data_IF_723902710327
#
_entry.id   IF_723902710327
#
_cell.length_a   1.000
_cell.length_b   1.000
_cell.length_c   1.000
_cell.angle_alpha   90.00
_cell.angle_beta   90.00
_cell.angle_gamma   90.00
#
_symmetry.space_group_name_H-M   'P 1'
#
loop_
_entity.id
_entity.type
_entity.pdbx_description
1 polymer ?
#
# COMPACT_ATOMS: atom_id res chain seq x y z
N UNK A 1 30.36 16.83 15.05
CA UNK A 1 29.30 17.10 13.79
C UNK A 1 28.68 15.17 13.31
N UNK A 2 27.03 15.67 14.10
CA UNK A 2 25.99 14.26 13.87
C UNK A 2 25.92 13.88 12.56
N UNK A 3 25.95 13.24 11.94
CA UNK A 3 25.50 12.31 10.75
C UNK A 3 24.04 12.28 11.30
N UNK A 4 23.09 13.21 10.77
CA UNK A 4 21.69 12.62 10.75
C UNK A 4 21.35 11.60 9.78
N UNK A 5 21.39 9.90 10.39
CA UNK A 5 21.02 8.93 9.92
C UNK A 5 19.55 9.31 9.22
N UNK A 6 19.40 10.05 7.95
CA UNK A 6 18.20 10.07 7.29
C UNK A 6 17.71 8.60 7.09
N UNK A 7 16.70 7.99 8.15
CA UNK A 7 16.24 6.26 7.92
C UNK A 7 15.03 7.07 6.63
N UNK A 8 15.53 6.01 5.89
CA UNK A 8 14.34 6.43 4.98
C UNK A 8 12.81 6.12 5.72
N UNK A 9 12.35 7.35 5.40
CA UNK A 9 10.79 7.20 5.57
C UNK A 9 10.12 6.21 5.20
N UNK A 10 9.36 5.67 6.14
CA UNK A 10 8.60 4.21 5.32
C UNK A 10 7.86 4.81 4.64
N UNK A 11 7.85 4.22 3.62
CA UNK A 11 7.32 4.66 2.19
C UNK A 11 5.93 3.57 1.61
N UNK A 12 5.55 3.93 1.68
CA UNK A 12 3.79 2.82 1.42
C UNK A 12 3.70 3.14 -0.39
N UNK A 13 4.73 3.76 -0.90
CA UNK A 13 4.95 3.54 -2.20
C UNK A 13 5.33 2.08 -2.84
N UNK A 14 4.79 1.54 -4.08
CA UNK A 14 5.19 0.10 -4.13
C UNK A 14 4.27 -1.02 -3.22
N UNK A 15 3.80 -0.93 -2.00
CA UNK A 15 2.98 -1.74 -1.53
C UNK A 15 1.56 -1.27 -1.97
N UNK A 16 0.83 -2.84 -1.91
CA UNK A 16 -0.47 -3.28 -2.23
C UNK A 16 -1.25 -2.75 -0.70
N UNK A 17 -1.87 -2.03 -0.59
CA UNK A 17 -2.76 -1.45 0.13
C UNK A 17 -4.38 -1.10 0.02
N UNK A 18 -5.15 -1.46 1.18
CA UNK A 18 -6.65 -1.16 0.86
C UNK A 18 -6.51 0.12 1.70
N UNK A 19 -7.26 1.39 0.77
CA UNK A 19 -8.17 2.37 1.38
C UNK A 19 -9.06 2.55 1.21
N UNK A 20 -9.72 3.16 2.55
CA UNK A 20 -11.41 3.16 2.80
C UNK A 20 -11.50 5.31 2.51
N UNK A 21 -12.59 4.82 1.54
CA UNK A 21 -12.33 6.24 1.04
C UNK A 21 -14.16 7.05 1.42
N UNK A 22 -14.25 8.16 1.13
CA UNK A 22 -15.69 8.54 0.44
C UNK A 22 -15.57 9.38 -0.49
N UNK A 23 -16.37 9.03 -1.82
CA UNK A 23 -17.14 9.08 -3.17
C UNK A 23 -17.16 10.80 -2.80
N UNK A 24 -17.18 11.64 -4.08
CA UNK A 24 -17.87 12.99 -3.84
C UNK A 24 -19.61 12.99 -3.72
N UNK A 25 -20.18 12.01 -3.73
CA UNK A 25 -21.86 11.73 -3.67
C UNK A 25 -21.66 11.22 -1.72
N UNK A 26 -20.85 11.24 -1.30
CA UNK A 26 -20.55 10.66 0.17
C UNK A 26 -20.49 9.71 0.55
N UNK A 27 -21.15 8.55 -0.23
CA UNK A 27 -20.74 6.75 -0.36
C UNK A 27 -19.41 6.81 0.01
N UNK A 28 -19.49 5.50 1.24
CA UNK A 28 -17.87 4.78 1.62
C UNK A 28 -17.55 3.46 0.53
N UNK A 29 -16.47 3.79 0.42
CA UNK A 29 -15.87 2.73 -0.82
C UNK A 29 -14.68 2.55 0.01
N UNK A 30 -14.45 1.14 -0.79
CA UNK A 30 -12.95 0.52 -0.54
C UNK A 30 -12.26 -0.18 -1.66
N UNK A 31 -11.05 0.59 -1.58
CA UNK A 31 -10.52 0.11 -2.65
C UNK A 31 -9.24 -0.79 -2.51
N UNK A 32 -8.55 -1.70 -2.92
CA UNK A 32 -7.07 -2.40 -2.71
C UNK A 32 -6.74 -2.14 -4.19
N UNK A 33 -5.11 -2.04 -3.89
CA UNK A 33 -4.36 -1.94 -5.27
C UNK A 33 -2.98 -1.26 -4.87
N UNK A 34 -2.16 -1.65 -5.55
CA UNK A 34 -0.45 -0.68 -5.28
C UNK A 34 -0.29 0.73 -5.52
N UNK A 35 -0.07 1.17 -4.75
CA UNK A 35 0.68 2.87 -4.25
C UNK A 35 1.14 3.00 -5.66
N UNK A 36 1.12 3.44 -6.41
CA UNK A 36 1.86 4.47 -7.58
C UNK A 36 2.30 5.80 -7.22
N UNK A 37 1.37 6.62 -6.26
CA UNK A 37 1.47 7.76 -5.44
C UNK A 37 1.10 7.89 -4.23
N UNK A 38 1.58 8.59 -3.34
CA UNK A 38 1.00 8.55 -2.00
C UNK A 38 1.56 10.78 -2.61
N UNK A 39 0.81 11.31 -1.76
CA UNK A 39 0.76 12.74 -1.62
C UNK A 39 -0.25 13.80 -1.35
N UNK A 40 -0.06 14.68 -1.00
CA UNK A 40 -0.73 15.73 0.24
C UNK A 40 -2.35 15.60 -0.64
N UNK A 41 -2.18 15.70 -1.56
CA UNK A 41 -3.27 15.84 -2.88
C UNK A 41 -4.65 14.59 -3.33
N UNK A 42 -3.70 13.39 -2.99
CA UNK A 42 -4.01 12.26 -4.13
C UNK A 42 -2.79 11.29 -3.30
N UNK A 43 -3.83 10.12 -2.91
CA UNK A 43 -3.51 8.73 -3.43
C UNK A 43 -3.58 8.22 -4.65
N UNK A 44 -2.75 7.41 -5.23
CA UNK A 44 -2.86 6.80 -7.32
C UNK A 44 -2.78 5.84 -6.07
N UNK A 45 -3.49 4.52 -6.81
CA UNK A 45 -3.78 3.09 -6.74
C UNK A 45 -3.18 2.21 -8.25
N UNK A 46 -2.33 1.19 -8.64
CA UNK A 46 -2.83 0.24 -9.63
C UNK A 46 -2.83 -0.72 -9.19
N UNK A 47 -3.08 -2.03 -10.17
CA UNK A 47 -3.44 -3.11 -10.30
C UNK A 47 -1.99 -4.07 -10.30
N UNK A 48 -1.20 -3.35 -10.31
CA UNK A 48 -0.06 -3.99 -10.24
C UNK A 48 0.93 -3.98 -11.72
N UNK A 49 -0.19 -3.99 -12.82
CA UNK A 49 0.42 -3.55 -14.28
C UNK A 49 0.06 -2.28 -15.09
N UNK A 50 1.36 -1.34 -14.50
CA UNK A 50 0.86 -0.21 -15.31
C UNK A 50 -0.23 0.65 -14.77
N UNK A 51 -1.00 -0.15 -14.83
CA UNK A 51 -2.62 0.18 -15.39
C UNK A 51 -3.36 1.53 -13.99
N UNK A 52 -3.52 2.52 -14.45
CA UNK A 52 -4.63 3.08 -13.17
C UNK A 52 -5.93 2.36 -13.02
N UNK A 53 -5.94 1.99 -11.42
CA UNK A 53 -6.94 1.55 -10.66
C UNK A 53 -7.97 3.04 -10.04
N UNK A 54 -7.30 3.65 -9.36
CA UNK A 54 -7.85 4.53 -8.74
C UNK A 54 -6.76 6.08 -9.03
N UNK A 55 -7.74 7.19 -8.94
CA UNK A 55 -6.60 8.31 -7.74
C UNK A 55 -8.14 8.60 -6.88
N UNK A 56 -7.77 8.85 -5.64
CA UNK A 56 -8.45 8.93 -4.90
C UNK A 56 -7.93 10.24 -3.97
N UNK A 57 -8.44 11.80 -3.67
CA UNK A 57 -8.39 12.33 -2.77
C UNK A 57 -7.86 12.64 -1.42
N UNK A 58 -6.77 12.85 -0.83
CA UNK A 58 -6.42 12.75 0.34
C UNK A 58 -7.45 12.92 1.39
N UNK A 59 -8.01 13.69 1.11
CA UNK A 59 -9.32 14.64 2.26
C UNK A 59 -10.44 13.67 2.18
N UNK A 60 -10.64 13.02 1.42
CA UNK A 60 -11.77 11.90 1.02
C UNK A 60 -11.63 10.67 1.64
N UNK A 61 -10.08 9.95 2.32
CA UNK A 61 -9.58 9.13 2.82
C UNK A 61 -9.67 8.94 4.12
N UNK A 62 -10.51 7.93 4.66
CA UNK A 62 -11.17 7.75 5.94
C UNK A 62 -10.01 6.60 6.88
N UNK A 63 -8.99 6.30 6.22
CA UNK A 63 -8.27 4.68 6.57
C UNK A 63 -7.25 4.16 5.24
N UNK A 64 -5.98 3.83 5.29
CA UNK A 64 -5.29 3.31 4.61
C UNK A 64 -4.82 1.92 5.51
N UNK A 65 -5.04 0.84 5.03
CA UNK A 65 -4.33 -0.18 5.79
C UNK A 65 -3.32 -0.62 4.88
N UNK A 66 -1.86 -0.82 5.32
CA UNK A 66 -1.19 -1.91 4.48
C UNK A 66 -1.33 -3.42 4.84
N UNK A 67 -1.53 -4.12 3.64
CA UNK A 67 -1.37 -5.09 3.63
C UNK A 67 0.11 -5.81 3.71
N UNK A 68 0.24 -6.62 4.88
CA UNK A 68 1.43 -7.35 4.98
C UNK A 68 1.78 -8.13 4.43
N UNK A 69 2.79 -8.56 3.87
CA UNK A 69 3.25 -10.07 3.42
C UNK A 69 2.64 -10.80 4.06
N UNK A 70 1.65 -11.78 4.45
CA UNK A 70 1.80 -13.12 4.58
C UNK A 70 3.31 -13.49 4.99
N UNK A 71 3.30 -13.78 6.35
CA UNK A 71 4.58 -14.46 6.20
C UNK A 71 4.64 -15.93 5.63
N UNK A 72 5.46 -15.83 4.30
CA UNK A 72 5.34 -17.13 3.50
C UNK A 72 6.24 -17.64 4.72
N UNK A 73 5.16 -18.98 5.33
CA UNK A 73 5.47 -19.85 6.27
C UNK A 73 6.87 -20.82 5.30
N UNK A 74 7.97 -20.78 5.68
CA UNK A 74 8.76 -21.32 5.10
C UNK A 74 8.57 -22.75 5.01
N UNK A 75 8.27 -23.41 3.70
CA UNK A 75 7.96 -24.24 3.14
C UNK A 75 8.90 -25.66 3.67
N UNK A 76 8.04 -26.36 4.55
CA UNK A 76 9.07 -27.16 5.37
C UNK A 76 10.21 -27.92 3.78
N UNK A 77 11.70 -27.69 4.51
CA UNK A 77 12.50 -28.27 3.87
C UNK A 77 12.16 -29.63 3.38
N UNK A 78 12.89 -30.20 2.28
CA UNK A 78 12.65 -31.62 1.49
C UNK A 78 13.17 -32.37 2.91
N UNK A 79 12.46 -33.39 2.87
CA UNK A 79 13.17 -34.27 4.16
C UNK A 79 14.34 -34.85 3.20
N UNK A 80 15.43 -35.19 4.10
CA UNK A 80 16.62 -35.10 3.85
C UNK A 80 16.12 -36.97 4.18
N UNK A 81 15.79 -37.50 3.06
CA UNK A 81 16.29 -39.33 3.58
C UNK A 81 17.63 -39.89 3.53
N UNK A 82 17.77 -40.43 4.58
CA UNK A 82 19.18 -40.91 5.18
C UNK A 82 18.59 -42.50 5.11
#
# INVERSE_FOLDING_TARGET
>A
MVEAQQFPRPTIIGHQVTVVYTTLRGARRVRTGTVARFGARVIVLTNGHRRLEAVIPTARIIAVVQLSPLPQGEGPAPAADN
#
